data_IF_506784222653
#
_entry.id   IF_506784222653
#
_cell.length_a   1.000
_cell.length_b   1.000
_cell.length_c   1.000
_cell.angle_alpha   90.00
_cell.angle_beta   90.00
_cell.angle_gamma   90.00
#
_symmetry.space_group_name_H-M   'P 1'
#
loop_
_entity.id
_entity.type
_entity.pdbx_description
1 polymer ?
#
# COMPACT_ATOMS: atom_id res chain seq x y z
N UNK A 1 -59.54 -25.71 15.92
CA UNK A 1 -59.00 -24.69 14.76
C UNK A 1 -58.32 -23.20 15.32
N UNK A 2 -58.13 -23.13 16.80
CA UNK A 2 -57.85 -22.14 17.36
C UNK A 2 -55.99 -22.06 18.22
N UNK A 3 -55.46 -23.70 17.89
CA UNK A 3 -54.31 -23.77 18.23
C UNK A 3 -52.88 -23.77 17.09
N UNK A 4 -53.67 -23.24 15.93
CA UNK A 4 -52.20 -23.47 14.81
C UNK A 4 -52.04 -21.42 14.77
N UNK A 5 -53.11 -21.05 15.47
CA UNK A 5 -52.57 -19.46 15.25
C UNK A 5 -51.65 -19.05 16.78
N UNK A 6 -52.21 -20.02 17.77
CA UNK A 6 -50.91 -20.00 18.73
C UNK A 6 -49.67 -20.29 18.98
N UNK A 7 -49.32 -21.44 18.00
CA UNK A 7 -47.89 -21.47 17.28
C UNK A 7 -47.30 -20.83 16.55
N UNK A 8 -47.75 -20.36 15.35
CA UNK A 8 -47.64 -18.97 14.88
C UNK A 8 -46.97 -17.61 15.53
N UNK A 9 -47.59 -17.23 16.59
CA UNK A 9 -47.55 -16.16 17.24
C UNK A 9 -46.40 -16.37 18.52
N UNK A 10 -46.01 -17.49 18.89
CA UNK A 10 -44.59 -17.95 19.75
C UNK A 10 -43.69 -18.16 18.50
N UNK A 11 -44.04 -18.53 17.70
CA UNK A 11 -42.44 -19.02 16.29
C UNK A 11 -42.07 -17.10 16.17
N UNK A 12 -43.10 -16.36 16.10
CA UNK A 12 -42.58 -15.04 15.96
C UNK A 12 -42.02 -14.16 16.89
N UNK A 13 -42.94 -14.92 18.08
CA UNK A 13 -42.10 -14.09 19.54
C UNK A 13 -40.60 -14.62 19.57
N UNK A 14 -40.40 -15.71 19.25
CA UNK A 14 -39.16 -16.66 19.18
C UNK A 14 -38.26 -16.00 17.83
N UNK A 15 -38.70 -15.77 17.15
CA UNK A 15 -37.83 -14.74 15.55
C UNK A 15 -37.48 -13.63 16.75
N UNK A 16 -38.33 -12.96 17.30
CA UNK A 16 -37.99 -11.33 17.65
C UNK A 16 -37.08 -11.59 18.67
N UNK A 17 -37.12 -12.52 19.64
CA UNK A 17 -36.26 -12.46 20.80
C UNK A 17 -34.93 -13.08 20.12
N UNK A 18 -34.81 -13.89 19.08
CA UNK A 18 -33.45 -14.66 18.50
C UNK A 18 -32.90 -13.38 17.74
N UNK A 19 -33.48 -12.52 17.13
CA UNK A 19 -33.23 -11.37 16.51
C UNK A 19 -32.45 -9.99 17.17
N UNK A 20 -33.23 -9.57 18.74
CA UNK A 20 -32.76 -9.04 19.53
C UNK A 20 -31.67 -9.49 20.33
N UNK A 21 -31.57 -10.67 20.11
CA UNK A 21 -30.13 -10.96 21.13
C UNK A 21 -29.14 -11.52 20.00
N UNK A 22 -28.93 -10.93 18.54
CA UNK A 22 -27.86 -10.57 17.76
C UNK A 22 -27.26 -9.67 17.78
N UNK A 23 -25.81 -9.92 18.94
CA UNK A 23 -24.69 -8.72 19.03
C UNK A 23 -24.76 -7.99 18.06
N UNK A 24 -24.95 -6.76 17.69
CA UNK A 24 -24.10 -6.09 16.90
C UNK A 24 -22.80 -6.63 16.40
N UNK A 25 -22.41 -6.17 15.23
CA UNK A 25 -21.50 -6.49 14.73
C UNK A 25 -20.05 -5.46 15.42
N UNK A 26 -19.17 -5.90 16.00
CA UNK A 26 -18.36 -5.37 16.55
C UNK A 26 -17.63 -3.86 15.44
N UNK A 27 -17.41 -2.41 15.69
CA UNK A 27 -16.99 -1.71 15.35
C UNK A 27 -15.88 -2.13 14.70
N UNK A 28 -15.43 -2.22 13.52
CA UNK A 28 -13.79 -2.17 13.04
C UNK A 28 -13.47 -1.11 13.81
N UNK A 29 -12.00 -1.04 14.32
CA UNK A 29 -11.23 0.09 14.68
C UNK A 29 -9.91 -0.09 13.20
N UNK A 30 -9.51 1.42 13.60
CA UNK A 30 -8.50 1.33 12.37
C UNK A 30 -7.24 0.95 12.75
N UNK A 31 -6.94 -0.17 11.79
CA UNK A 31 -5.26 -0.06 12.03
C UNK A 31 -4.46 0.36 12.29
N UNK A 32 -3.55 -0.08 13.19
CA UNK A 32 -2.26 0.65 12.92
C UNK A 32 -1.25 0.58 12.09
N UNK A 33 -0.58 1.67 11.96
CA UNK A 33 0.31 1.97 10.41
C UNK A 33 1.55 0.57 10.37
N UNK A 34 1.98 0.20 11.31
CA UNK A 34 2.45 -1.54 12.12
C UNK A 34 1.81 -2.28 11.79
N UNK A 35 0.46 -2.64 11.95
CA UNK A 35 -0.48 -3.13 11.63
C UNK A 35 -0.84 -4.11 10.12
N UNK A 36 -0.76 -2.63 9.48
CA UNK A 36 -0.70 -2.73 8.25
C UNK A 36 0.32 -3.06 7.22
N UNK A 37 1.22 -2.80 7.64
CA UNK A 37 2.71 -2.68 6.91
C UNK A 37 3.36 -4.58 7.62
N UNK A 38 2.88 -5.15 8.64
CA UNK A 38 3.33 -6.10 8.51
C UNK A 38 3.53 -7.51 7.52
N UNK A 39 2.69 -7.58 6.44
CA UNK A 39 2.15 -8.29 5.63
C UNK A 39 3.51 -7.72 4.54
N UNK A 40 4.21 -6.37 4.33
CA UNK A 40 4.48 -5.77 3.13
C UNK A 40 6.02 -6.75 3.22
N UNK A 41 6.42 -7.37 1.59
CA UNK A 41 7.48 -7.66 1.66
C UNK A 41 8.67 -6.79 0.72
N UNK A 42 9.80 -6.74 1.51
CA UNK A 42 10.61 -5.53 0.20
C UNK A 42 11.82 -5.95 1.13
N UNK A 43 13.05 -5.52 0.43
CA UNK A 43 14.49 -5.68 0.53
C UNK A 43 15.20 -4.82 1.50
N UNK A 44 15.49 -5.03 2.61
CA UNK A 44 16.26 -4.45 3.70
C UNK A 44 17.63 -3.68 3.11
N UNK A 45 18.35 -4.16 2.22
CA UNK A 45 19.42 -4.28 2.09
C UNK A 45 20.46 -4.48 0.40
N UNK A 46 20.74 -3.66 0.23
CA UNK A 46 21.71 -3.89 -1.37
C UNK A 46 22.94 -3.40 -1.26
N UNK A 47 23.85 -4.40 -0.84
CA UNK A 47 25.08 -4.08 -0.69
C UNK A 47 25.42 -3.62 -2.43
N UNK A 48 25.39 -3.97 -3.12
CA UNK A 48 25.89 -3.83 -4.69
C UNK A 48 26.10 -2.47 -4.73
N UNK A 49 24.62 -1.80 -4.49
CA UNK A 49 24.58 -0.68 -4.38
C UNK A 49 24.92 0.59 -3.31
N UNK A 50 25.05 0.37 -2.19
CA UNK A 50 25.31 0.72 -1.25
C UNK A 50 23.96 1.42 -0.79
N UNK A 51 23.06 0.68 -1.09
CA UNK A 51 21.17 1.16 -0.18
C UNK A 51 20.69 0.38 0.55
N UNK A 52 20.28 0.87 1.48
CA UNK A 52 19.27 0.86 2.69
C UNK A 52 17.89 1.24 2.53
N UNK A 53 17.03 0.53 3.11
CA UNK A 53 15.60 0.47 3.11
C UNK A 53 15.00 1.46 3.86
N UNK A 54 14.28 2.18 3.73
CA UNK A 54 13.43 3.25 5.11
C UNK A 54 12.83 2.48 5.74
N UNK A 55 11.84 2.91 6.66
CA UNK A 55 11.08 1.83 7.97
C UNK A 55 10.10 2.35 6.85
N UNK A 56 9.13 1.40 6.72
CA UNK A 56 8.26 0.95 5.87
C UNK A 56 6.81 1.66 6.82
N UNK A 57 6.93 1.85 7.85
CA UNK A 57 5.89 3.00 8.99
C UNK A 57 5.81 4.29 8.24
N UNK A 58 7.29 4.93 7.64
CA UNK A 58 7.13 5.63 6.90
C UNK A 58 6.10 5.97 5.18
N UNK A 59 5.74 4.90 5.06
CA UNK A 59 5.31 4.94 4.01
C UNK A 59 3.61 5.72 4.20
N UNK A 60 2.78 4.85 4.96
CA UNK A 60 1.66 5.33 5.18
C UNK A 60 1.70 6.99 5.91
N UNK A 61 0.50 7.02 5.43
CA UNK A 61 0.43 8.85 5.28
C UNK A 61 1.30 9.33 4.37
N UNK A 62 2.12 8.75 3.76
CA UNK A 62 3.36 9.94 3.05
C UNK A 62 2.31 9.89 1.47
N UNK A 63 2.97 11.01 0.90
CA UNK A 63 2.57 11.57 -0.36
C UNK A 63 3.69 11.21 -1.48
N UNK A 64 4.44 10.76 -1.38
CA UNK A 64 5.34 10.13 -2.47
C UNK A 64 5.90 8.82 -2.07
N UNK A 65 6.42 7.72 -3.00
CA UNK A 65 7.20 6.46 -2.09
C UNK A 65 8.01 6.82 -3.76
N UNK A 66 9.56 6.46 -3.38
CA UNK A 66 10.30 5.95 -4.30
C UNK A 66 10.75 4.78 -4.00
N UNK A 67 10.73 3.83 -4.88
CA UNK A 67 11.03 2.58 -5.02
C UNK A 67 11.56 1.74 -6.18
N UNK A 68 12.98 1.31 -5.80
CA UNK A 68 13.67 0.49 -6.87
C UNK A 68 13.76 -1.12 -6.68
N UNK A 69 13.23 -1.90 -8.19
CA UNK A 69 13.10 -3.01 -8.10
C UNK A 69 15.28 -3.21 -8.28
N UNK A 70 15.41 -4.72 -7.23
CA UNK A 70 16.81 -4.96 -8.38
C UNK A 70 17.27 -5.60 -9.33
N UNK A 71 16.03 -6.94 -9.55
CA UNK A 71 15.67 -7.64 -10.20
C UNK A 71 15.58 -6.93 -11.68
N UNK A 72 14.64 -5.86 -11.83
CA UNK A 72 14.62 -5.43 -13.36
C UNK A 72 15.12 -4.24 -14.00
N UNK A 73 15.73 -3.73 -12.58
CA UNK A 73 16.45 -2.34 -12.31
C UNK A 73 15.88 -1.27 -13.07
N UNK A 74 14.49 -1.06 -12.48
CA UNK A 74 13.18 -0.12 -12.25
C UNK A 74 13.54 0.98 -11.29
N UNK A 75 13.27 1.96 -11.36
CA UNK A 75 13.24 3.30 -10.65
C UNK A 75 11.96 3.37 -10.69
N UNK A 76 10.96 3.48 -9.51
CA UNK A 76 9.56 3.95 -9.82
C UNK A 76 8.90 4.83 -8.80
N UNK A 77 7.78 5.38 -8.81
CA UNK A 77 7.43 6.78 -8.66
C UNK A 77 5.82 6.33 -7.97
N UNK A 78 5.84 6.36 -6.46
CA UNK A 78 4.24 6.14 -6.29
C UNK A 78 3.96 7.67 -6.34
N UNK A 79 2.83 8.37 -6.48
CA UNK A 79 2.27 9.26 -5.98
C UNK A 79 0.64 9.69 -5.42
N UNK A 80 0.46 9.68 -4.44
CA UNK A 80 -0.89 9.51 -3.77
C UNK A 80 -2.09 10.00 -4.27
N UNK A 81 -3.51 9.68 -4.45
CA UNK A 81 -4.06 10.04 -5.41
C UNK A 81 -4.68 11.22 -4.73
N UNK A 82 -4.09 11.66 -3.10
CA UNK A 82 -4.85 12.59 -2.10
C UNK A 82 -3.61 12.85 -1.41
N UNK A 83 -3.05 14.14 -1.30
CA UNK A 83 -1.89 14.25 -0.66
C UNK A 83 -1.99 14.19 0.81
N UNK A 84 -3.84 14.28 1.67
CA UNK A 84 -3.98 14.86 2.72
C UNK A 84 -3.96 13.35 3.26
N UNK A 85 -4.46 12.57 3.01
CA UNK A 85 -4.63 10.91 2.67
C UNK A 85 -3.55 10.20 3.24
N UNK A 86 -2.80 10.42 2.06
CA UNK A 86 -1.65 9.64 1.70
C UNK A 86 -1.52 8.15 1.14
N UNK A 87 -0.94 7.48 1.38
CA UNK A 87 -0.90 5.94 0.95
C UNK A 87 -1.44 5.05 2.18
N UNK A 88 -2.08 3.91 2.05
CA UNK A 88 -2.21 3.16 2.78
C UNK A 88 -1.97 1.52 2.11
N UNK A 89 -1.31 0.20 3.02
CA UNK A 89 -0.87 -0.42 2.65
C UNK A 89 -1.90 -1.64 3.23
N UNK A 90 -2.59 -2.50 2.02
CA UNK A 90 -2.82 -3.58 2.17
C UNK A 90 -2.09 -5.16 1.75
N UNK A 91 -1.78 -5.32 2.83
CA UNK A 91 -0.68 -7.12 2.50
C UNK A 91 0.34 -6.66 2.63
N UNK A 92 0.78 -7.28 0.99
CA UNK A 92 2.10 -5.66 0.00
C UNK A 92 1.32 -5.34 -0.96
N UNK A 93 -0.07 -4.59 -0.85
CA UNK A 93 -0.40 -3.95 -2.43
C UNK A 93 -0.23 -2.27 -1.45
N UNK A 94 0.25 -1.58 -2.25
CA UNK A 94 -0.30 -0.41 -1.44
C UNK A 94 -1.82 0.48 -2.29
N UNK A 95 -2.08 0.76 -1.64
CA UNK A 95 -3.37 1.23 -1.54
C UNK A 95 -3.49 3.27 -2.03
N UNK A 96 -4.63 3.77 -2.51
CA UNK A 96 -4.64 5.10 -2.80
C UNK A 96 -3.86 6.06 -3.40
N UNK A 97 -2.74 5.34 -4.39
CA UNK A 97 -2.21 5.74 -5.83
C UNK A 97 -2.69 6.02 -7.41
N UNK A 98 -2.30 7.04 -7.62
CA UNK A 98 -2.86 7.65 -8.84
C UNK A 98 -1.85 7.06 -9.78
N UNK A 99 -2.49 6.13 -10.50
CA UNK A 99 -2.15 5.48 -11.49
C UNK A 99 -1.64 5.73 -12.87
N UNK A 100 -2.10 7.21 -13.39
CA UNK A 100 -1.55 8.38 -14.21
C UNK A 100 -0.46 8.71 -14.34
N UNK A 101 -0.60 9.45 -12.35
CA UNK A 101 0.83 9.96 -12.48
C UNK A 101 2.33 9.19 -12.03
N UNK A 102 1.65 7.91 -11.39
CA UNK A 102 2.90 6.91 -10.93
C UNK A 102 3.79 6.57 -12.26
N UNK A 103 4.90 6.74 -12.03
CA UNK A 103 5.61 6.12 -13.37
C UNK A 103 6.68 5.39 -12.91
N UNK A 104 6.76 4.22 -13.76
CA UNK A 104 8.68 3.39 -13.69
C UNK A 104 9.41 3.94 -14.41
N UNK A 105 10.34 4.05 -15.00
CA UNK A 105 11.66 3.89 -15.63
C UNK A 105 12.80 3.10 -15.51
N UNK A 106 13.44 2.56 -16.23
CA UNK A 106 14.62 1.61 -16.62
C UNK A 106 15.67 2.22 -16.34
N UNK A 107 16.39 1.99 -15.10
CA UNK A 107 17.68 2.65 -15.14
C UNK A 107 18.87 1.68 -15.56
N UNK A 108 19.04 1.87 -16.48
CA UNK A 108 20.67 1.42 -17.04
C UNK A 108 22.25 1.73 -16.66
N UNK A 109 21.97 2.85 -15.88
CA UNK A 109 22.88 2.94 -14.87
C UNK A 109 22.83 3.58 -13.83
N UNK A 110 22.49 2.35 -12.70
CA UNK A 110 21.45 2.82 -11.55
C UNK A 110 22.44 2.99 -10.28
N UNK A 111 23.81 2.48 -10.63
CA UNK A 111 24.61 3.42 -9.18
C UNK A 111 25.17 4.88 -9.48
N UNK A 112 25.01 5.65 -10.61
CA UNK A 112 25.00 6.94 -11.25
C UNK A 112 23.28 7.62 -10.88
N UNK A 113 22.74 7.00 -11.11
CA UNK A 113 20.44 6.83 -11.05
C UNK A 113 20.46 7.15 -8.87
N UNK A 114 20.64 6.11 -8.68
CA UNK A 114 21.05 6.01 -6.88
C UNK A 114 22.19 6.88 -5.90
N UNK A 115 22.88 7.70 -6.68
CA UNK A 115 24.09 8.34 -5.78
C UNK A 115 23.39 9.01 -4.63
N UNK A 116 22.14 9.74 -5.18
CA UNK A 116 21.70 10.83 -4.16
C UNK A 116 19.88 10.41 -4.26
N UNK A 117 19.79 10.43 -2.76
CA UNK A 117 18.23 9.13 -2.49
C UNK A 117 17.48 10.88 -2.10
N UNK A 118 17.66 12.13 -2.51
CA UNK A 118 16.85 13.09 -2.06
C UNK A 118 15.66 13.08 -3.07
N UNK A 119 14.47 13.75 -2.49
CA UNK A 119 13.40 14.25 -3.29
C UNK A 119 13.53 15.29 -4.77
N UNK A 120 14.74 16.16 -4.72
CA UNK A 120 14.84 16.85 -5.83
C UNK A 120 15.72 16.21 -6.83
N UNK A 121 16.51 15.52 -6.12
CA UNK A 121 18.03 14.20 -7.23
C UNK A 121 17.10 13.45 -7.87
N UNK A 122 16.38 12.84 -6.85
CA UNK A 122 15.54 11.51 -7.65
C UNK A 122 14.07 11.72 -8.75
N UNK A 123 13.35 13.18 -8.51
CA UNK A 123 12.66 13.68 -9.26
C UNK A 123 13.38 14.07 -10.80
N UNK A 124 14.59 14.70 -10.73
CA UNK A 124 15.64 15.06 -11.94
C UNK A 124 16.28 13.83 -12.14
N UNK A 125 16.54 13.21 -12.13
CA UNK A 125 16.85 11.34 -12.19
C UNK A 125 16.08 10.81 -13.21
N UNK A 126 15.10 10.77 -12.60
CA UNK A 126 13.55 10.40 -13.35
C UNK A 126 13.34 10.53 -14.98
N UNK A 127 13.69 12.47 -14.81
CA UNK A 127 13.40 12.93 -15.74
C UNK A 127 14.44 12.92 -17.11
N UNK A 128 15.60 12.92 -16.44
CA UNK A 128 17.15 12.94 -17.30
C UNK A 128 17.02 11.42 -17.91
N UNK A 129 16.30 10.64 -17.66
CA UNK A 129 16.30 9.18 -18.02
C UNK A 129 15.14 8.44 -19.11
N UNK A 130 15.86 8.72 -20.77
CA UNK A 130 15.58 8.40 -21.95
C UNK A 130 14.71 7.33 -21.73
N UNK A 131 14.31 6.35 -20.94
CA UNK A 131 14.08 5.07 -21.48
C UNK A 131 12.47 5.42 -21.05
N UNK A 132 11.48 4.66 -22.19
CA UNK A 132 10.10 4.24 -22.09
C UNK A 132 9.62 4.71 -20.68
N UNK A 133 8.12 5.10 -20.05
CA UNK A 133 7.50 5.34 -19.10
C UNK A 133 6.47 4.37 -19.40
N UNK A 134 6.47 3.23 -17.75
CA UNK A 134 5.61 2.23 -17.91
C UNK A 134 4.86 2.66 -16.52
N UNK A 135 3.69 2.49 -16.60
CA UNK A 135 2.58 2.38 -15.64
C UNK A 135 3.27 1.56 -14.50
N UNK A 136 3.15 2.07 -13.43
CA UNK A 136 3.02 1.13 -12.22
C UNK A 136 2.18 0.83 -11.45
N UNK A 137 2.20 -0.86 -10.83
CA UNK A 137 1.43 -1.80 -10.35
C UNK A 137 1.63 -1.42 -8.54
N UNK A 138 0.21 -1.49 -8.19
CA UNK A 138 0.55 -1.39 -6.47
C UNK A 138 1.05 -2.40 -5.74
N UNK A 139 1.39 -3.10 -6.29
CA UNK A 139 2.24 -4.55 -5.71
C UNK A 139 3.50 -4.48 -5.51
N UNK A 140 4.02 -4.50 -4.11
CA UNK A 140 5.41 -4.59 -3.87
C UNK A 140 5.88 -5.73 -3.46
N UNK A 141 7.12 -6.16 -3.89
CA UNK A 141 7.57 -7.42 -3.85
C UNK A 141 9.14 -7.48 -3.19
N UNK A 142 10.04 -8.72 -2.83
CA UNK A 142 10.55 -8.95 -1.42
C UNK A 142 12.25 -7.90 -2.31
N UNK A 143 12.33 -7.97 -3.69
CA UNK A 143 13.06 -7.46 -4.61
C UNK A 143 13.40 -6.27 -4.62
N UNK A 144 12.23 -5.11 -4.13
CA UNK A 144 12.35 -3.94 -3.75
C UNK A 144 12.59 -3.15 -3.10
N UNK A 145 13.71 -2.18 -2.65
CA UNK A 145 13.87 -1.61 -1.88
C UNK A 145 13.02 -0.21 -2.01
N UNK A 146 13.15 0.22 -0.52
CA UNK A 146 12.58 1.22 -0.17
C UNK A 146 13.50 2.76 -0.51
N UNK A 147 13.19 3.30 -1.33
CA UNK A 147 14.54 4.59 -1.49
C UNK A 147 14.04 5.94 -0.37
N UNK A 148 13.18 5.92 -0.42
CA UNK A 148 12.15 7.22 0.13
C UNK A 148 10.94 7.47 0.22
N UNK A 149 10.48 7.84 0.93
CA UNK A 149 8.79 7.92 1.52
C UNK A 149 8.90 9.73 1.82
N UNK A 150 8.28 10.64 1.51
CA UNK A 150 7.38 12.03 1.41
C UNK A 150 6.79 12.30 1.28
#
# INVERSE_FOLDING_TARGET
>A
MMDFYGIIVDDLERIVKNASSQRKPRKKKTKSASQMINKLKYLDEFPELKLVSINPEKIVGSSELWIYNTKNKKLGVYYAQNSIRGFEVKGCTIQHFDEDTSIQKKARKPKVALSNLTKRSLRKQLKDMKTKDQTLTGRINAQTILLGAF
#
